data_IF_084995548994
#
_entry.id   IF_084995548994
#
_cell.length_a   1.000
_cell.length_b   1.000
_cell.length_c   1.000
_cell.angle_alpha   90.00
_cell.angle_beta   90.00
_cell.angle_gamma   90.00
#
_symmetry.space_group_name_H-M   'P 1'
#
loop_
_entity.id
_entity.type
_entity.pdbx_description
1 polymer ?
#
# COMPACT_ATOMS: atom_id res chain seq x y z
N UNK A 1 7.18 21.13 5.37
CA UNK A 1 7.46 20.78 4.01
C UNK A 1 7.33 21.95 2.91
N UNK A 2 7.63 22.37 1.67
CA UNK A 2 6.98 23.35 0.58
C UNK A 2 5.93 22.50 0.20
N UNK A 3 4.61 23.19 -0.26
CA UNK A 3 3.55 23.00 -0.86
C UNK A 3 4.06 21.63 -2.05
N UNK A 4 5.40 22.71 -2.72
CA UNK A 4 5.56 21.75 -4.24
C UNK A 4 6.72 20.51 -3.52
N UNK A 5 7.13 20.13 -2.89
CA UNK A 5 7.22 19.14 -2.54
C UNK A 5 7.05 18.20 -1.87
N UNK A 6 5.75 18.42 -1.03
CA UNK A 6 4.40 17.73 -0.62
C UNK A 6 4.10 17.02 -2.29
N UNK A 7 3.26 17.70 -2.92
CA UNK A 7 3.04 17.28 -4.11
C UNK A 7 3.40 16.31 -5.27
N UNK A 8 5.20 16.80 -5.30
CA UNK A 8 5.75 15.91 -6.10
C UNK A 8 5.98 14.26 -5.57
N UNK A 9 6.14 13.97 -3.89
CA UNK A 9 6.20 13.17 -3.05
C UNK A 9 5.02 12.38 -3.35
N UNK A 10 3.59 13.20 -3.69
CA UNK A 10 2.29 12.35 -3.63
C UNK A 10 2.38 11.83 -5.18
N UNK A 11 2.91 12.45 -6.09
CA UNK A 11 2.53 12.31 -7.70
C UNK A 11 3.46 11.22 -7.74
N UNK A 12 4.22 10.76 -7.03
CA UNK A 12 5.29 9.33 -6.92
C UNK A 12 4.64 8.59 -5.69
N UNK A 13 4.43 8.55 -5.41
CA UNK A 13 3.06 8.00 -3.90
C UNK A 13 2.00 6.92 -4.92
N UNK A 14 1.25 8.06 -5.55
CA UNK A 14 0.30 7.50 -6.54
C UNK A 14 0.88 6.70 -8.02
N UNK A 15 2.17 6.73 -8.52
CA UNK A 15 2.91 6.38 -9.73
C UNK A 15 3.08 4.94 -9.25
N UNK A 16 4.11 4.83 -8.09
CA UNK A 16 4.51 3.50 -7.17
C UNK A 16 2.90 2.61 -7.12
N UNK A 17 1.59 3.11 -6.53
CA UNK A 17 0.51 2.55 -6.15
C UNK A 17 0.01 1.94 -7.35
N UNK A 18 0.31 2.70 -8.66
CA UNK A 18 -0.24 2.08 -10.03
C UNK A 18 0.48 0.92 -10.47
N UNK A 19 1.60 1.33 -10.03
CA UNK A 19 2.81 0.19 -10.77
C UNK A 19 2.23 -1.04 -10.12
N UNK A 20 2.49 -0.59 -8.29
CA UNK A 20 1.82 -2.34 -8.12
C UNK A 20 0.65 -3.15 -8.43
N UNK A 21 -0.05 -2.24 -8.49
CA UNK A 21 -1.70 -2.58 -8.58
C UNK A 21 -1.27 -3.50 -10.05
N UNK A 22 -0.83 -2.59 -10.98
CA UNK A 22 -0.23 -3.42 -12.20
C UNK A 22 0.25 -4.61 -12.23
N UNK A 23 1.07 -4.63 -10.97
CA UNK A 23 1.89 -6.03 -11.27
C UNK A 23 1.08 -7.10 -10.62
N UNK A 24 -0.34 -6.79 -10.28
CA UNK A 24 -1.60 -7.79 -9.10
C UNK A 24 -0.04 -8.05 -7.48
N UNK A 25 0.49 -7.23 -7.30
CA UNK A 25 0.72 -7.02 -5.91
C UNK A 25 0.23 -6.49 -5.15
N UNK A 26 -0.24 -5.11 -5.43
CA UNK A 26 -1.75 -4.51 -4.87
C UNK A 26 -2.93 -4.89 -5.17
N UNK A 27 -3.57 -5.76 -4.20
CA UNK A 27 -4.79 -6.10 -5.10
C UNK A 27 -6.06 -5.47 -4.68
N UNK A 28 -5.83 -4.46 -3.62
CA UNK A 28 -7.18 -3.52 -3.17
C UNK A 28 -6.71 -2.27 -2.70
N UNK A 29 -7.20 -1.31 -2.51
CA UNK A 29 -6.58 -0.12 -2.06
C UNK A 29 -8.59 0.42 -1.84
N UNK A 30 -8.82 1.16 -0.52
CA UNK A 30 -9.84 1.54 -0.72
C UNK A 30 -9.80 2.53 0.23
N UNK A 31 -10.16 3.94 0.09
CA UNK A 31 -10.23 4.66 1.30
C UNK A 31 -11.39 4.55 2.07
N UNK A 32 -10.67 5.24 3.67
CA UNK A 32 -11.61 5.32 4.79
C UNK A 32 -12.77 6.03 4.46
N UNK A 33 -13.58 6.29 4.65
CA UNK A 33 -14.99 6.87 4.74
C UNK A 33 -14.65 7.84 5.53
N UNK A 34 -14.56 9.16 5.43
CA UNK A 34 -14.36 10.32 6.59
C UNK A 34 -12.84 10.39 6.98
N UNK A 35 -12.11 9.62 6.56
CA UNK A 35 -10.79 9.83 7.21
C UNK A 35 -9.58 9.82 5.94
N UNK A 36 -8.68 10.38 6.12
CA UNK A 36 -7.44 10.26 5.35
C UNK A 36 -6.42 8.75 5.97
N UNK A 37 -7.23 7.89 6.00
CA UNK A 37 -6.62 6.59 6.25
C UNK A 37 -7.08 5.64 4.31
N UNK A 38 -6.43 4.57 4.71
CA UNK A 38 -7.10 3.49 3.62
C UNK A 38 -6.72 2.01 4.06
N UNK A 39 -7.94 0.85 3.43
CA UNK A 39 -7.23 0.13 3.60
C UNK A 39 -6.32 -0.72 2.37
N UNK A 40 -5.55 -1.84 2.39
CA UNK A 40 -5.09 -2.07 1.57
C UNK A 40 -4.78 -3.61 1.50
N UNK A 41 -4.66 -4.39 0.54
CA UNK A 41 -4.29 -6.00 0.30
C UNK A 41 -3.34 -6.42 -0.71
N UNK A 42 -2.75 -6.36 -0.02
CA UNK A 42 -1.32 -6.85 -0.77
C UNK A 42 -1.31 -8.97 -1.12
N UNK A 43 -1.20 -9.05 -2.16
CA UNK A 43 -0.47 -10.73 -2.33
C UNK A 43 0.83 -10.55 -2.97
N UNK A 44 1.92 -11.16 -1.71
CA UNK A 44 3.39 -11.14 -1.80
C UNK A 44 3.72 -12.28 -1.07
N UNK A 45 4.66 -13.23 -1.57
CA UNK A 45 5.57 -14.60 -1.07
C UNK A 45 5.79 -14.45 0.57
N UNK A 46 5.93 -13.08 0.67
CA UNK A 46 6.91 -13.53 2.54
C UNK A 46 6.37 -12.10 3.32
N UNK A 47 6.38 -11.74 4.55
CA UNK A 47 6.61 -10.88 5.06
C UNK A 47 7.79 -9.85 4.47
N UNK A 48 9.12 -10.21 4.68
CA UNK A 48 10.17 -9.57 4.19
C UNK A 48 9.88 -8.44 2.74
N UNK A 49 9.13 -9.55 1.66
CA UNK A 49 8.58 -9.08 0.55
C UNK A 49 7.55 -7.73 0.61
N UNK A 50 6.76 -7.89 1.78
CA UNK A 50 6.10 -6.79 1.91
C UNK A 50 6.75 -5.77 2.79
N UNK A 51 7.52 -5.94 3.71
CA UNK A 51 8.41 -4.74 4.12
C UNK A 51 8.76 -4.21 3.32
N UNK A 52 9.34 -4.57 2.32
CA UNK A 52 10.55 -3.87 1.07
C UNK A 52 9.40 -3.13 0.38
N UNK A 53 8.51 -3.40 0.24
CA UNK A 53 7.33 -2.79 -0.94
C UNK A 53 6.91 -1.31 -0.08
N UNK A 54 6.54 -1.90 1.27
CA UNK A 54 6.24 -0.72 1.89
C UNK A 54 7.00 0.54 1.94
N UNK A 55 8.29 0.20 2.34
CA UNK A 55 9.65 0.84 2.47
C UNK A 55 9.78 1.68 1.12
N UNK A 56 9.18 1.05 0.57
CA UNK A 56 9.47 1.46 -0.81
C UNK A 56 8.70 3.09 -1.41
N UNK A 57 7.83 3.25 -0.44
CA UNK A 57 6.27 4.45 -1.04
C UNK A 57 7.19 5.35 -0.14
N UNK A 58 6.63 6.33 -1.00
CA UNK A 58 7.50 7.56 -1.01
C UNK A 58 6.94 8.47 0.47
N UNK A 59 5.73 8.09 0.88
CA UNK A 59 5.48 8.83 1.84
C UNK A 59 5.51 7.62 3.65
N UNK A 60 6.53 6.14 2.82
CA UNK A 60 6.33 5.75 4.48
C UNK A 60 7.19 6.62 5.60
N UNK A 61 8.03 7.06 5.50
CA UNK A 61 8.45 7.89 6.73
C UNK A 61 6.97 8.55 7.83
N UNK A 62 5.99 9.01 6.79
CA UNK A 62 5.49 9.18 7.55
C UNK A 62 3.52 8.71 7.69
N UNK A 63 3.80 7.78 7.65
CA UNK A 63 2.50 6.53 7.41
C UNK A 63 2.68 5.96 8.70
N UNK A 64 1.48 5.69 9.35
CA UNK A 64 1.45 5.14 10.85
C UNK A 64 0.62 3.35 9.69
N UNK A 65 1.40 2.45 9.83
CA UNK A 65 0.77 1.35 9.27
C UNK A 65 0.67 -0.32 9.90
N UNK A 66 -0.26 -0.87 9.82
CA UNK A 66 -1.01 -1.85 10.88
C UNK A 66 -0.92 -2.94 9.61
N UNK A 67 0.08 -3.95 10.26
CA UNK A 67 -0.45 -5.14 8.96
C UNK A 67 -1.19 -6.33 10.21
N UNK A 68 -2.08 -7.12 9.14
CA UNK A 68 -2.53 -8.17 9.45
C UNK A 68 -2.01 -9.16 8.95
N UNK A 69 -1.39 -9.85 8.61
CA UNK A 69 -1.04 -11.51 7.96
C UNK A 69 -2.30 -12.23 7.98
N UNK A 70 -2.37 -12.56 6.38
CA UNK A 70 -3.38 -13.51 6.24
C UNK A 70 -3.27 -14.96 5.64
N UNK A 71 -4.18 -15.77 5.56
CA UNK A 71 -3.92 -16.65 4.78
C UNK A 71 -4.73 -17.07 4.18
N UNK A 72 -4.91 -17.76 3.35
CA UNK A 72 -5.74 -18.97 2.15
C UNK A 72 -6.42 -19.04 3.38
N UNK A 73 -7.91 -19.26 3.39
CA UNK A 73 -8.99 -19.99 4.01
C UNK A 73 -9.39 -21.21 3.33
N UNK A 74 -10.01 -22.31 3.69
CA UNK A 74 -9.91 -23.46 3.18
C UNK A 74 -11.16 -23.60 2.63
N UNK A 75 -12.10 -22.64 3.02
CA UNK A 75 -13.72 -22.45 2.18
C UNK A 75 -13.50 -21.03 1.14
N UNK A 76 -12.31 -20.83 0.79
CA UNK A 76 -12.42 -19.73 -0.10
C UNK A 76 -12.63 -19.87 -1.20
N UNK A 77 -13.27 -19.19 -2.18
CA UNK A 77 -13.45 -19.08 -3.78
C UNK A 77 -12.69 -19.06 -4.35
N UNK A 78 -11.77 -17.59 -4.09
CA UNK A 78 -10.36 -17.17 -4.53
C UNK A 78 -9.05 -16.65 -3.29
#
# INVERSE_FOLDING_TARGET
MPAAEVEAIKAREKAYALELQGKGVWLHLWRVVGEYANYSVFDVASNDELHTLLAGLPLFPYLKIEVTPLAQHPSAIR
#
